data_IF_198042294584
#
_entry.id   IF_198042294584
#
_cell.length_a   1.000
_cell.length_b   1.000
_cell.length_c   1.000
_cell.angle_alpha   90.00
_cell.angle_beta   90.00
_cell.angle_gamma   90.00
#
_symmetry.space_group_name_H-M   'P 1'
#
loop_
_entity.id
_entity.type
_entity.pdbx_description
1 polymer ?
#
# COMPACT_ATOMS: atom_id res chain seq x y z
N UNK A 1 -2.28 -16.50 5.68
CA UNK A 1 -1.92 -15.55 6.52
C UNK A 1 -1.46 -14.05 6.17
N UNK A 2 -0.52 -13.86 5.41
CA UNK A 2 -0.18 -12.64 5.00
C UNK A 2 -1.29 -11.31 4.31
N UNK A 3 -2.76 -12.09 3.99
CA UNK A 3 -3.78 -11.74 3.52
C UNK A 3 -4.79 -10.88 4.31
N UNK A 4 -4.91 -11.31 5.29
CA UNK A 4 -5.69 -11.00 6.99
C UNK A 4 -5.02 -9.96 7.38
N UNK A 5 -3.26 -10.27 7.64
CA UNK A 5 -2.69 -9.10 7.91
C UNK A 5 -2.69 -7.61 7.33
N UNK A 6 -2.87 -7.66 6.25
CA UNK A 6 -2.95 -6.73 5.18
C UNK A 6 -4.36 -5.71 5.30
N UNK A 7 -5.14 -6.56 5.60
CA UNK A 7 -6.68 -6.12 5.36
C UNK A 7 -6.90 -5.58 7.25
N UNK A 8 -6.14 -6.51 7.90
CA UNK A 8 -6.21 -5.33 9.25
C UNK A 8 -5.09 -4.30 9.49
N UNK A 9 -4.27 -4.42 9.30
CA UNK A 9 -3.66 -3.15 9.15
C UNK A 9 -4.20 -1.96 8.29
N UNK A 10 -5.24 -2.49 7.73
CA UNK A 10 -5.81 -0.48 7.04
C UNK A 10 -7.60 -0.87 7.45
N UNK A 11 -7.79 -1.64 8.76
CA UNK A 11 -8.75 -1.96 9.30
C UNK A 11 -10.19 -2.36 8.67
N UNK A 12 -9.74 -3.29 7.79
CA UNK A 12 -10.65 -4.37 6.92
C UNK A 12 -10.68 -5.53 7.64
N UNK A 13 -12.13 -5.92 7.78
CA UNK A 13 -12.35 -7.69 8.41
C UNK A 13 -12.13 -8.62 7.64
N UNK A 14 -11.31 -9.34 7.65
CA UNK A 14 -11.28 -10.57 6.42
C UNK A 14 -11.97 -11.47 6.29
N UNK A 15 -13.23 -11.70 6.94
CA UNK A 15 -14.04 -12.73 6.91
C UNK A 15 -14.80 -12.37 5.58
N UNK A 16 -15.37 -11.68 5.43
CA UNK A 16 -16.17 -11.39 3.89
C UNK A 16 -15.30 -12.21 2.63
N UNK A 17 -13.52 -12.05 2.99
CA UNK A 17 -13.15 -12.79 1.81
C UNK A 17 -12.74 -14.44 2.43
N UNK A 18 -12.79 -14.38 3.71
CA UNK A 18 -12.31 -16.45 3.72
C UNK A 18 -13.49 -16.85 3.74
N UNK A 19 -14.56 -16.32 3.64
CA UNK A 19 -15.93 -17.18 3.98
C UNK A 19 -16.28 -16.94 2.34
N UNK A 20 -15.97 -16.38 1.41
CA UNK A 20 -16.02 -16.63 0.42
C UNK A 20 -14.87 -16.85 -0.49
N UNK A 21 -13.76 -17.55 -0.25
CA UNK A 21 -12.56 -18.28 -0.31
C UNK A 21 -11.49 -17.32 -1.26
N UNK A 22 -11.51 -16.13 -1.15
CA UNK A 22 -11.08 -14.92 -1.97
C UNK A 22 -9.46 -15.14 -1.47
N UNK A 23 -8.44 -15.60 -2.38
CA UNK A 23 -7.62 -15.44 -1.97
C UNK A 23 -6.40 -14.15 -2.16
N UNK A 24 -5.65 -13.95 -1.96
CA UNK A 24 -5.08 -12.61 -1.64
C UNK A 24 -4.97 -12.34 -3.80
N UNK A 25 -4.10 -13.25 -3.97
CA UNK A 25 -4.24 -12.73 -5.81
C UNK A 25 -5.33 -12.21 -6.37
N UNK A 26 -6.35 -13.17 -5.62
CA UNK A 26 -8.27 -12.88 -6.67
C UNK A 26 -8.40 -11.67 -5.77
N UNK A 27 -8.28 -10.81 -4.38
CA UNK A 27 -8.61 -9.84 -4.15
C UNK A 27 -7.97 -8.70 -5.22
N UNK A 28 -7.16 -8.88 -5.24
CA UNK A 28 -5.73 -7.99 -5.95
C UNK A 28 -6.60 -7.67 -7.70
N UNK A 29 -7.36 -8.41 -7.88
CA UNK A 29 -8.05 -8.39 -9.20
C UNK A 29 -9.45 -8.22 -8.85
N UNK A 30 -10.45 -7.74 -8.17
CA UNK A 30 -11.83 -7.98 -8.10
C UNK A 30 -12.02 -6.22 -7.90
N UNK A 31 -13.27 -6.46 -8.95
CA UNK A 31 -13.50 -4.49 -9.03
C UNK A 31 -14.73 -4.27 -8.34
N UNK A 32 -14.66 -3.37 -8.05
CA UNK A 32 -15.78 -2.28 -7.07
C UNK A 32 -16.99 -2.96 -7.34
N UNK A 33 -17.53 -3.68 -8.32
CA UNK A 33 -18.98 -4.63 -8.04
C UNK A 33 -18.98 -5.78 -7.44
N UNK A 34 -18.17 -6.01 -7.92
CA UNK A 34 -17.75 -7.97 -7.39
C UNK A 34 -17.34 -7.75 -5.69
N UNK A 35 -16.49 -6.79 -5.40
CA UNK A 35 -16.71 -6.37 -3.80
C UNK A 35 -17.89 -6.03 -3.36
N UNK A 36 -19.01 -5.06 -4.05
CA UNK A 36 -20.27 -5.09 -3.25
C UNK A 36 -20.92 -6.19 -3.53
N UNK A 37 -21.14 -6.86 -4.17
CA UNK A 37 -21.69 -7.83 -4.82
C UNK A 37 -21.81 -9.29 -3.99
N UNK A 38 -20.39 -9.32 -4.18
CA UNK A 38 -20.04 -11.07 -3.54
C UNK A 38 -19.75 -10.66 -1.87
N UNK A 39 -18.93 -10.09 -1.74
CA UNK A 39 -18.62 -9.68 -0.22
C UNK A 39 -19.19 -9.25 0.44
N UNK A 40 -20.48 -8.10 -0.20
CA UNK A 40 -21.27 -7.49 0.68
C UNK A 40 -20.64 -5.86 1.32
N UNK A 41 -19.13 -5.61 0.91
CA UNK A 41 -18.79 -4.60 1.53
C UNK A 41 -19.28 -2.73 1.13
N UNK A 42 -19.03 -2.32 1.91
CA UNK A 42 -19.92 -0.84 1.89
C UNK A 42 -18.84 0.02 1.35
N UNK A 43 -19.07 1.24 0.45
CA UNK A 43 -18.39 2.26 -0.27
C UNK A 43 -17.11 2.66 0.66
N UNK A 44 -16.75 2.64 1.93
CA UNK A 44 -15.56 2.96 2.46
C UNK A 44 -14.76 1.83 2.33
N UNK A 45 -14.99 0.46 2.92
CA UNK A 45 -14.44 -0.40 2.34
C UNK A 45 -13.86 -0.97 1.27
N UNK A 46 -14.86 -0.67 0.17
CA UNK A 46 -14.55 -1.12 -1.10
C UNK A 46 -13.25 0.17 -1.48
N UNK A 47 -12.78 1.23 -1.25
CA UNK A 47 -12.16 2.36 -1.20
C UNK A 47 -11.26 2.00 -0.51
N UNK A 48 -10.61 1.41 0.28
CA UNK A 48 -9.85 0.55 1.65
C UNK A 48 -9.21 -0.29 0.75
N UNK A 49 -10.17 -1.01 -0.24
CA UNK A 49 -9.30 -2.42 -1.08
C UNK A 49 -8.89 -1.82 -1.98
N UNK A 50 -9.13 -1.23 -2.95
CA UNK A 50 -8.97 -0.45 -4.02
C UNK A 50 -7.36 0.18 -4.11
N UNK A 51 -7.66 0.86 -2.59
CA UNK A 51 -6.16 1.44 -2.50
C UNK A 51 -4.71 0.52 -1.58
N UNK A 52 -5.54 -0.87 -1.41
CA UNK A 52 -4.54 -1.83 -1.51
C UNK A 52 -4.35 -1.94 -2.80
N UNK A 53 -4.91 -2.50 -3.67
CA UNK A 53 -4.37 -3.04 -4.87
C UNK A 53 -3.36 -1.93 -5.44
N UNK A 54 -3.78 -0.70 -5.20
CA UNK A 54 -2.83 0.59 -5.99
C UNK A 54 -1.48 0.17 -5.07
N UNK A 55 -1.54 0.20 -3.94
CA UNK A 55 -0.37 -0.22 -3.21
C UNK A 55 0.84 -1.37 -3.55
N UNK A 56 0.05 -2.70 -3.78
CA UNK A 56 0.53 -3.78 -4.68
C UNK A 56 1.22 -3.44 -5.72
N UNK A 57 -0.04 -2.49 -6.57
CA UNK A 57 0.75 -2.38 -7.96
C UNK A 57 2.49 -1.23 -7.74
N UNK A 58 2.12 -0.35 -6.96
CA UNK A 58 3.03 0.64 -6.44
C UNK A 58 4.31 -0.03 -5.73
N UNK A 59 4.05 -1.25 -4.90
CA UNK A 59 5.38 -1.59 -4.41
C UNK A 59 5.66 -2.84 -5.22
N UNK A 60 5.43 -3.49 -6.35
CA UNK A 60 5.75 -4.39 -7.23
C UNK A 60 6.55 -3.16 -8.39
N UNK A 61 6.64 -2.19 -8.10
CA UNK A 61 7.27 -1.54 -9.15
C UNK A 61 8.74 -0.54 -7.91
N UNK A 62 8.41 -0.39 -7.17
CA UNK A 62 9.53 0.12 -5.95
C UNK A 62 10.48 -1.76 -5.84
N UNK A 63 9.97 -2.43 -5.58
CA UNK A 63 10.45 -3.69 -5.17
C UNK A 63 11.70 -4.30 -6.41
N UNK A 64 11.60 -3.39 -7.74
CA UNK A 64 11.91 -3.83 -8.79
C UNK A 64 13.40 -2.84 -9.56
N UNK A 65 13.36 -1.72 -8.36
CA UNK A 65 14.49 -0.40 -8.65
C UNK A 65 15.54 -0.60 -8.61
N UNK A 66 15.97 -1.67 -7.11
CA UNK A 66 16.82 -2.30 -6.87
C UNK A 66 17.49 -3.70 -7.76
N UNK A 67 16.67 -3.70 -8.38
CA UNK A 67 16.45 -5.27 -9.14
C UNK A 67 16.74 -6.25 -8.43
N UNK A 68 16.15 -6.58 -7.08
CA UNK A 68 16.32 -7.73 -6.34
C UNK A 68 14.61 -7.63 -5.98
N UNK A 69 14.09 -8.75 -5.88
CA UNK A 69 13.10 -9.00 -6.06
C UNK A 69 13.08 -9.72 -4.49
N UNK A 70 12.97 -8.92 -3.81
CA UNK A 70 13.14 -9.91 -2.41
C UNK A 70 11.83 -9.71 -1.33
N UNK A 71 10.54 -8.43 -1.80
CA UNK A 71 9.37 -8.15 -1.30
C UNK A 71 9.84 -7.16 0.15
N UNK A 72 10.82 -6.51 -0.41
CA UNK A 72 11.64 -5.58 0.30
C UNK A 72 11.88 -4.22 -0.14
N UNK A 73 11.70 -3.13 0.44
CA UNK A 73 11.73 -1.85 -0.41
C UNK A 73 12.87 -1.16 0.81
N UNK A 74 13.86 -0.64 0.43
CA UNK A 74 14.95 0.65 0.79
C UNK A 74 14.74 1.79 0.90
N UNK A 75 15.22 2.98 1.14
CA UNK A 75 15.03 4.53 0.59
C UNK A 75 15.38 4.42 -0.79
N UNK A 76 16.73 4.09 -1.19
CA UNK A 76 17.27 4.38 -2.35
C UNK A 76 15.91 3.75 -3.37
N UNK A 77 15.25 2.61 -3.23
CA UNK A 77 14.02 2.15 -4.41
C UNK A 77 12.87 3.24 -4.37
N UNK A 78 12.58 3.93 -3.27
CA UNK A 78 11.89 5.46 -3.14
C UNK A 78 12.45 6.39 -3.96
N UNK A 79 13.25 6.70 -3.61
CA UNK A 79 14.03 7.80 -3.75
C UNK A 79 14.11 7.75 -5.95
N UNK A 80 14.55 6.18 -6.13
CA UNK A 80 14.78 6.10 -7.50
C UNK A 80 13.18 5.96 -8.80
N UNK A 81 12.64 5.46 -7.60
CA UNK A 81 11.32 5.08 -8.26
C UNK A 81 10.78 7.10 -8.48
N UNK A 82 10.61 7.86 -7.31
CA UNK A 82 10.28 9.03 -7.56
C UNK A 82 11.18 10.25 -8.55
N UNK A 83 12.10 10.13 -8.48
CA UNK A 83 12.94 10.55 -10.00
C UNK A 83 12.49 9.69 -11.19
N UNK A 84 12.56 8.54 -11.20
CA UNK A 84 12.59 8.22 -12.37
C UNK A 84 11.03 8.16 -13.10
N UNK A 85 9.86 8.27 -12.32
CA UNK A 85 8.71 8.09 -12.53
C UNK A 85 7.72 9.32 -12.73
N UNK A 86 8.12 10.37 -11.66
CA UNK A 86 7.52 11.12 -11.02
C UNK A 86 8.56 12.72 -12.07
N UNK A 87 10.22 12.36 -12.33
CA UNK A 87 10.42 13.03 -12.71
C UNK A 87 11.11 14.81 -12.05
N UNK A 88 10.81 13.85 -10.64
CA UNK A 88 11.13 14.52 -9.37
C UNK A 88 12.91 15.02 -9.35
N UNK A 89 12.80 16.18 -9.39
CA UNK A 89 14.50 16.64 -9.06
C UNK A 89 15.23 15.76 -8.04
N UNK A 90 16.83 15.66 -7.53
CA UNK A 90 17.33 14.69 -6.78
C UNK A 90 17.05 15.62 -5.45
N UNK A 91 17.10 16.56 -5.45
CA UNK A 91 16.84 17.07 -3.87
C UNK A 91 15.63 17.10 -2.97
N UNK A 92 14.56 17.11 -3.96
CA UNK A 92 13.25 17.22 -3.49
C UNK A 92 12.79 15.56 -3.29
N UNK A 93 13.43 14.40 -4.49
CA UNK A 93 12.65 13.41 -4.07
C UNK A 93 13.95 12.57 -2.82
N UNK A 94 14.86 13.04 -2.66
CA UNK A 94 15.73 12.59 -1.12
C UNK A 94 14.82 13.66 -0.13
N UNK A 95 14.51 14.30 -0.23
CA UNK A 95 14.05 14.95 1.08
C UNK A 95 12.31 14.70 1.61
N UNK A 96 11.76 14.47 0.51
CA UNK A 96 10.49 13.89 0.85
C UNK A 96 10.49 11.73 0.79
N UNK A 97 11.10 11.09 0.09
CA UNK A 97 11.56 9.83 0.31
C UNK A 97 11.76 9.41 1.87
N UNK A 98 12.91 10.31 2.43
CA UNK A 98 13.29 10.15 3.61
C UNK A 98 11.95 10.30 4.40
N UNK A 99 11.34 11.55 4.44
CA UNK A 99 10.01 12.02 5.46
C UNK A 99 9.14 10.58 4.97
N UNK A 100 9.35 9.86 3.93
CA UNK A 100 7.88 9.11 3.85
C UNK A 100 8.62 8.29 4.27
N UNK A 101 9.44 7.46 4.07
CA UNK A 101 9.84 5.82 4.06
C UNK A 101 10.47 6.06 5.86
N UNK A 102 10.41 6.85 7.06
CA UNK A 102 11.06 7.25 8.29
C UNK A 102 9.26 6.52 8.70
N UNK A 103 8.00 7.13 7.98
CA UNK A 103 7.08 6.56 8.60
C UNK A 103 6.77 5.60 8.30
N UNK A 104 7.29 4.20 7.02
CA UNK A 104 7.15 3.10 6.84
C UNK A 104 8.03 2.18 7.61
N UNK A 105 9.00 2.98 8.49
CA UNK A 105 10.19 2.00 9.51
C UNK A 105 9.64 1.65 10.76
N UNK A 106 9.78 0.73 10.98
CA UNK A 106 9.32 -0.13 12.54
C UNK A 106 10.78 -0.30 13.35
N UNK A 107 11.91 -0.03 12.50
CA UNK A 107 13.21 0.22 12.75
C UNK A 107 13.82 0.76 11.70
N UNK A 108 14.41 2.29 12.05
CA UNK A 108 15.41 3.12 11.37
C UNK A 108 16.38 2.97 10.42
N UNK A 109 16.91 1.40 10.35
CA UNK A 109 17.94 0.93 9.73
C UNK A 109 17.40 -0.27 8.66
N UNK A 110 15.55 -0.87 9.27
CA UNK A 110 15.21 -1.91 8.93
C UNK A 110 14.89 -1.48 6.99
N UNK A 111 14.72 -2.14 6.44
CA UNK A 111 14.04 -2.18 5.02
C UNK A 111 12.64 -2.57 5.37
N UNK A 112 11.67 -2.02 4.94
CA UNK A 112 10.18 -1.76 4.45
C UNK A 112 9.74 -2.80 4.04
N UNK A 113 8.72 -3.68 4.72
CA UNK A 113 7.79 -4.56 4.10
C UNK A 113 6.64 -4.13 3.17
N UNK A 114 5.93 -5.20 2.45
CA UNK A 114 4.66 -4.81 1.70
C UNK A 114 3.76 -4.38 2.86
N UNK A 115 3.63 -4.99 4.01
CA UNK A 115 2.80 -4.98 5.18
C UNK A 115 3.08 -3.59 5.81
N UNK A 116 3.76 -2.81 5.93
CA UNK A 116 4.38 -1.31 6.68
C UNK A 116 4.29 -0.61 5.40
N UNK A 117 4.34 -1.05 4.13
CA UNK A 117 4.16 0.35 3.02
C UNK A 117 2.59 0.63 2.40
N UNK A 118 1.97 -0.46 2.94
CA UNK A 118 0.68 -0.35 2.51
C UNK A 118 0.08 0.37 3.38
N UNK A 119 0.29 -0.05 5.02
CA UNK A 119 -0.21 0.52 5.97
C UNK A 119 -0.33 2.17 6.44
N UNK A 120 0.84 2.54 5.54
CA UNK A 120 1.26 4.07 5.47
C UNK A 120 0.61 4.51 4.14
N UNK A 121 0.35 3.81 2.91
CA UNK A 121 0.23 4.43 1.72
C UNK A 121 -1.37 4.81 2.18
N UNK A 122 -2.06 3.69 2.29
CA UNK A 122 -3.47 4.00 2.69
C UNK A 122 -3.93 4.56 3.56
N UNK A 123 -2.86 5.17 4.84
CA UNK A 123 -3.69 5.75 5.86
C UNK A 123 -2.91 6.96 5.18
N UNK A 124 -2.21 7.51 4.05
CA UNK A 124 -2.24 8.79 3.69
C UNK A 124 -2.88 9.20 2.59
N UNK A 125 -3.39 8.24 2.22
CA UNK A 125 -4.66 8.72 0.81
C UNK A 125 -6.07 8.62 1.73
N UNK A 126 -6.00 8.03 2.97
CA UNK A 126 -7.74 8.26 3.30
C UNK A 126 -7.78 9.12 3.93
N UNK A 127 -6.65 9.79 5.09
CA UNK A 127 -6.98 10.67 5.35
C UNK A 127 -6.97 12.02 4.60
N UNK A 128 -6.63 11.74 3.38
CA UNK A 128 -7.38 12.66 2.50
C UNK A 128 -8.49 12.93 2.01
N UNK A 129 -9.73 12.19 2.44
CA UNK A 129 -11.02 11.98 2.48
C UNK A 129 -11.93 12.92 3.70
N UNK A 130 -10.84 12.64 4.81
CA UNK A 130 -11.80 13.63 6.00
C UNK A 130 -11.52 14.74 5.99
N UNK A 131 -11.45 15.82 5.82
CA UNK A 131 -10.92 17.29 6.36
C UNK A 131 -10.77 17.16 8.02
N UNK A 132 -9.51 17.44 8.71
CA UNK A 132 -9.70 18.19 9.95
C UNK A 132 -8.58 18.29 10.16
N UNK A 133 -8.22 19.63 10.19
CA UNK A 133 -7.30 20.55 10.72
C UNK A 133 -7.38 21.94 10.16
N UNK A 134 -7.86 23.10 10.33
CA UNK A 134 -7.60 24.42 9.93
C UNK A 134 -8.77 24.96 9.50
#
# INVERSE_FOLDING_TARGET
MLQAAVLRAVQLDPRPFDEKGVSAAKMLKLSAHQLKTWLGLDPTEISRVVLIQEANQMFGALDKMSRKVDGCIVLDDLQRYLIRTYNMREENAESFSRRTFDQMQVDPCAPASFLDFVKVFVGLNWSGAGGEHG
#
